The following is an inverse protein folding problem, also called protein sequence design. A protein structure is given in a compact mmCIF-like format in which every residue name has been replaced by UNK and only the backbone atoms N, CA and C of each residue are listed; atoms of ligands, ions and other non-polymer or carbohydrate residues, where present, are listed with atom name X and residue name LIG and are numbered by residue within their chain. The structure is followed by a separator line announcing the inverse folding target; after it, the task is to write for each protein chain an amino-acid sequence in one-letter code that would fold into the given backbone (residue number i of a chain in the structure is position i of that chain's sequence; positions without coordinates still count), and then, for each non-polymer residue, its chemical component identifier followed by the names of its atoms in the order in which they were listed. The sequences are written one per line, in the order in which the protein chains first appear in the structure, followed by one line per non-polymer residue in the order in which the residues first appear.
data_IF_917611672574
#
_entry.id   IF_917611672574
#
_cell.length_a   1.000
_cell.length_b   1.000
_cell.length_c   1.000
_cell.angle_alpha   90.00
_cell.angle_beta   90.00
_cell.angle_gamma   90.00
#
_symmetry.space_group_name_H-M   'P 1'
#
loop_
_entity.id
_entity.type
_entity.pdbx_description
1 polymer ?
#
# COMPACT_ATOMS: atom_id res chain seq x y z
N UNK A 1 24.14 2.96 -16.80
CA UNK A 1 22.72 2.50 -16.12
C UNK A 1 22.81 3.32 -14.62
N UNK A 2 22.18 4.46 -14.36
CA UNK A 2 21.97 5.45 -13.24
C UNK A 2 20.76 4.20 -12.32
N UNK A 3 21.03 4.39 -11.55
CA UNK A 3 19.94 3.72 -10.65
C UNK A 3 18.66 4.26 -10.21
N UNK A 4 17.40 3.69 -10.56
CA UNK A 4 16.39 4.20 -10.22
C UNK A 4 16.15 4.45 -8.41
N UNK A 5 15.14 5.68 -8.35
CA UNK A 5 15.00 5.43 -6.64
C UNK A 5 14.55 4.64 -5.70
N UNK A 6 13.88 3.68 -6.02
CA UNK A 6 13.56 2.19 -5.64
C UNK A 6 15.13 1.60 -5.42
N UNK A 7 16.09 1.41 -5.67
CA UNK A 7 17.47 0.78 -5.82
C UNK A 7 18.26 2.09 -4.71
N UNK A 8 17.70 3.04 -4.71
CA UNK A 8 19.01 3.88 -4.16
C UNK A 8 18.61 3.73 -2.05
N UNK A 9 16.71 3.01 -1.62
CA UNK A 9 16.54 2.70 -0.31
C UNK A 9 17.67 1.47 0.39
N UNK A 10 17.91 1.75 1.14
CA UNK A 10 18.53 0.60 1.75
C UNK A 10 17.63 -0.49 2.29
N UNK A 11 17.59 -1.59 1.46
CA UNK A 11 16.53 -2.51 1.89
C UNK A 11 17.29 -3.46 3.22
N UNK A 12 18.20 -3.18 3.61
CA UNK A 12 19.24 -4.19 5.00
C UNK A 12 18.38 -3.19 6.58
N UNK A 13 17.79 -2.02 6.38
CA UNK A 13 17.26 -1.51 7.01
C UNK A 13 16.27 -0.75 7.30
N UNK A 14 15.21 -1.25 6.16
CA UNK A 14 14.15 -0.51 5.55
C UNK A 14 13.30 -1.58 6.58
N UNK A 15 12.44 -1.47 7.52
CA UNK A 15 11.58 -1.66 8.30
C UNK A 15 9.91 -1.39 7.85
N UNK A 16 8.77 -2.32 8.46
CA UNK A 16 7.23 -2.24 7.88
C UNK A 16 7.09 -0.99 8.24
N UNK A 17 6.33 0.04 7.71
CA UNK A 17 5.89 1.56 8.08
C UNK A 17 5.63 2.42 7.09
N UNK A 18 5.14 3.89 6.85
CA UNK A 18 4.58 4.32 5.53
C UNK A 18 5.58 5.69 5.20
N UNK A 19 5.86 5.18 3.98
CA UNK A 19 6.73 6.22 3.36
C UNK A 19 6.63 7.06 2.86
N UNK A 20 7.09 8.45 2.18
CA UNK A 20 7.25 8.85 0.90
C UNK A 20 8.46 8.40 0.07
N UNK A 21 7.99 7.55 -0.89
CA UNK A 21 8.76 7.26 -1.77
C UNK A 21 9.43 8.11 -2.78
N UNK A 22 8.75 8.92 -3.37
CA UNK A 22 9.32 9.90 -3.98
C UNK A 22 8.10 10.63 -4.58
N UNK A 23 8.55 12.18 -4.71
CA UNK A 23 7.76 13.54 -5.17
C UNK A 23 8.35 13.50 -7.04
N UNK A 24 6.76 13.23 -7.84
CA UNK A 24 7.09 13.74 -9.10
C UNK A 24 6.55 14.84 -9.47
N UNK A 25 7.21 16.38 -10.39
CA UNK A 25 6.43 16.92 -11.08
C UNK A 25 5.68 16.49 -12.42
N UNK A 26 4.42 16.87 -12.93
CA UNK A 26 3.83 16.91 -13.70
C UNK A 26 3.24 18.17 -14.10
N UNK A 27 4.10 18.42 -14.91
CA UNK A 27 3.78 20.28 -15.37
C UNK A 27 3.33 21.09 -14.14
N UNK A 28 2.63 21.43 -13.58
CA UNK A 28 2.47 22.63 -12.48
C UNK A 28 2.38 21.73 -11.17
N UNK A 29 1.68 20.35 -11.11
CA UNK A 29 1.20 19.49 -10.43
C UNK A 29 2.14 18.75 -9.63
N UNK A 30 2.34 18.09 -8.76
CA UNK A 30 3.29 17.15 -7.63
C UNK A 30 2.09 16.21 -7.42
N UNK A 31 2.98 14.80 -7.89
CA UNK A 31 2.30 13.69 -7.40
C UNK A 31 3.14 12.69 -6.30
N UNK A 32 2.94 12.33 -5.12
CA UNK A 32 3.36 11.87 -4.12
C UNK A 32 3.44 10.16 -4.66
N UNK A 33 4.61 9.50 -4.08
CA UNK A 33 4.38 8.09 -4.21
C UNK A 33 4.71 7.61 -2.65
N UNK A 34 3.84 7.07 -2.19
CA UNK A 34 3.72 6.65 -0.98
C UNK A 34 4.07 4.52 -0.96
N UNK A 35 5.11 4.30 -0.32
CA UNK A 35 5.49 2.72 -0.18
C UNK A 35 4.95 2.79 1.27
N UNK A 36 4.43 1.61 1.04
CA UNK A 36 3.44 0.77 2.37
C UNK A 36 4.29 -0.32 2.29
N UNK A 37 5.10 -0.21 3.38
CA UNK A 37 6.06 -1.55 3.31
C UNK A 37 5.23 -1.88 4.57
N UNK A 38 4.65 -3.49 4.49
CA UNK A 38 3.97 -4.41 5.20
C UNK A 38 4.84 -5.41 5.83
N UNK A 39 5.94 -6.13 5.34
CA UNK A 39 6.88 -6.95 5.71
C UNK A 39 8.47 -6.55 5.88
N UNK A 40 9.62 -6.30 6.73
CA UNK A 40 10.61 -6.50 7.15
C UNK A 40 11.14 -7.48 5.50
N UNK A 41 11.85 -6.41 4.55
CA UNK A 41 12.71 -6.60 3.42
C UNK A 41 14.05 -7.92 3.68
N UNK A 42 14.04 -9.45 3.41
CA UNK A 42 14.59 -10.21 3.56
C UNK A 42 14.64 -10.86 4.44
N UNK A 43 14.38 -10.27 5.53
CA UNK A 43 14.23 -10.93 6.75
C UNK A 43 13.23 -11.90 7.87
N UNK A 44 11.60 -11.53 6.59
CA UNK A 44 10.86 -12.16 6.81
C UNK A 44 9.76 -12.47 5.75
N UNK A 45 8.96 -13.79 6.09
CA UNK A 45 8.58 -14.08 4.65
C UNK A 45 7.38 -13.30 4.03
N UNK A 46 7.52 -12.99 2.70
CA UNK A 46 6.78 -12.18 1.84
C UNK A 46 4.89 -12.18 1.65
N UNK A 47 3.99 -11.86 1.34
CA UNK A 47 3.29 -11.92 0.91
C UNK A 47 2.90 -12.73 -0.32
N UNK A 48 1.67 -13.89 -0.45
CA UNK A 48 1.40 -14.68 -1.64
C UNK A 48 0.87 -13.97 -2.75
N UNK A 49 1.16 -14.73 -3.87
CA UNK A 49 0.01 -13.57 -4.69
C UNK A 49 -1.21 -13.32 -4.63
N UNK A 50 -2.15 -14.57 -3.92
CA UNK A 50 -3.69 -14.66 -3.61
C UNK A 50 -3.78 -13.52 -2.69
N UNK A 51 -3.13 -13.27 -1.71
CA UNK A 51 -3.20 -12.36 -0.72
C UNK A 51 -2.91 -10.94 -1.09
N UNK A 52 -1.85 -10.71 -1.94
CA UNK A 52 -1.43 -9.55 -2.40
C UNK A 52 -2.32 -8.66 -3.35
N UNK A 53 -3.44 -9.60 -3.70
CA UNK A 53 -4.10 -9.69 -4.88
C UNK A 53 -5.46 -9.46 -4.05
N UNK A 54 -5.75 -9.90 -3.15
CA UNK A 54 -7.05 -9.73 -2.05
C UNK A 54 -7.22 -8.32 -2.13
N UNK A 55 -5.88 -7.85 -1.21
CA UNK A 55 -5.51 -6.73 -0.70
C UNK A 55 -5.57 -5.46 -1.54
N UNK A 56 -4.91 -5.72 -3.25
CA UNK A 56 -5.42 -4.79 -4.19
C UNK A 56 -6.47 -4.50 -4.81
N UNK A 57 -7.83 -5.33 -4.49
CA UNK A 57 -8.51 -5.42 -4.94
C UNK A 57 -9.78 -4.73 -3.84
N UNK A 58 -9.60 -4.61 -2.58
CA UNK A 58 -9.96 -4.42 -1.28
C UNK A 58 -9.45 -2.73 -1.18
N UNK A 59 -8.44 -2.67 -0.95
CA UNK A 59 -7.42 -1.37 -1.52
C UNK A 59 -7.87 -0.14 -2.06
N UNK A 60 -7.98 -0.73 -3.16
CA UNK A 60 -8.49 0.38 -4.30
C UNK A 60 -9.89 0.41 -4.31
N UNK A 61 -10.56 -0.67 -3.65
CA UNK A 61 -12.44 0.15 -3.99
C UNK A 61 -12.15 0.98 -2.48
N UNK A 62 -11.45 0.83 -1.18
CA UNK A 62 -11.94 1.68 -0.47
C UNK A 62 -11.17 2.94 -0.69
N UNK A 63 -10.06 3.32 -1.01
CA UNK A 63 -9.37 4.24 -1.48
C UNK A 63 -10.35 5.35 -2.26
N UNK A 64 -10.58 4.73 -3.75
CA UNK A 64 -11.33 4.97 -4.48
C UNK A 64 -12.80 5.18 -3.91
N UNK A 65 -13.04 5.06 -3.09
CA UNK A 65 -14.91 5.52 -2.46
C UNK A 65 -14.59 6.40 -1.52
N UNK A 66 -13.22 6.59 -0.90
CA UNK A 66 -13.37 8.03 0.48
C UNK A 66 -13.46 9.41 -0.14
N UNK A 67 -14.76 9.74 0.66
CA UNK A 67 -14.70 11.17 0.02
C UNK A 67 -13.59 12.06 -0.11
N UNK A 68 -12.89 12.49 0.61
CA UNK A 68 -12.30 13.29 1.07
C UNK A 68 -10.66 13.24 0.04
N UNK A 69 -10.85 11.75 -0.60
CA UNK A 69 -9.48 10.92 -1.13
C UNK A 69 -9.74 10.72 -2.75
N UNK A 70 -10.16 10.02 -2.70
CA UNK A 70 -11.05 9.45 -4.22
C UNK A 70 -11.12 10.24 -5.29
N UNK A 71 -10.59 11.44 -5.31
CA UNK A 71 -10.29 12.55 -6.73
C UNK A 71 -8.53 12.89 -6.92
N UNK A 72 -7.79 12.17 -5.24
CA UNK A 72 -6.79 12.31 -5.59
C UNK A 72 -6.00 11.10 -5.94
N UNK A 73 -6.87 9.94 -5.69
CA UNK A 73 -6.00 8.61 -5.67
C UNK A 73 -5.78 8.06 -7.09
N UNK A 74 -4.49 8.29 -7.65
CA UNK A 74 -4.26 7.96 -8.79
C UNK A 74 -3.38 6.21 -9.31
N UNK A 75 -3.01 5.97 -8.35
CA UNK A 75 -3.18 3.93 -8.63
C UNK A 75 -2.94 3.86 -6.99
N UNK A 76 -3.17 2.56 -6.58
CA UNK A 76 -2.87 1.61 -5.85
C UNK A 76 -2.59 -0.02 -6.07
N UNK A 77 -1.43 -0.14 -6.24
CA UNK A 77 -1.04 -1.75 -6.53
C UNK A 77 0.19 -2.27 -5.69
N UNK A 78 0.18 -3.89 -6.28
CA UNK A 78 1.44 -4.32 -5.24
C UNK A 78 3.20 -3.75 -5.77
N UNK A 79 4.31 -3.96 -5.23
CA UNK A 79 5.22 -4.48 -5.47
C UNK A 79 5.73 -5.74 -5.97
N UNK A 80 6.26 -6.01 -7.02
CA UNK A 80 6.83 -6.95 -7.12
C UNK A 80 7.45 -7.94 -6.56
N UNK A 81 8.14 -7.63 -5.38
CA UNK A 81 8.43 -7.92 -4.51
C UNK A 81 7.77 -9.23 -3.43
N UNK A 82 6.65 -7.98 -3.26
CA UNK A 82 5.51 -8.84 -2.04
C UNK A 82 5.64 -8.15 -0.78
N UNK A 83 6.43 -7.45 -0.88
CA UNK A 83 6.94 -6.68 0.72
C UNK A 83 5.86 -5.73 0.97
N UNK A 84 5.13 -5.17 -0.08
CA UNK A 84 4.06 -4.14 0.33
C UNK A 84 3.19 -3.54 -1.04
N UNK A 85 2.91 -2.22 -0.94
CA UNK A 85 2.26 -1.80 -2.11
C UNK A 85 2.37 -0.23 -2.21
N UNK A 86 2.13 0.45 -3.36
CA UNK A 86 2.62 1.41 -3.47
C UNK A 86 0.91 2.34 -4.11
N UNK A 87 1.28 3.39 -3.33
CA UNK A 87 -0.10 4.05 -3.22
C UNK A 87 0.45 5.36 -3.92
N UNK A 88 0.05 6.54 -5.01
CA UNK A 88 -0.17 7.12 -5.48
C UNK A 88 -1.16 8.25 -5.86
N UNK A 89 -0.74 9.14 -4.77
CA UNK A 89 -1.33 10.81 -4.61
C UNK A 89 -1.55 11.59 -5.60
N UNK A 90 -2.44 12.81 -5.90
CA UNK A 90 -2.32 13.93 -6.26
C UNK A 90 -2.17 14.52 -5.18
N UNK A 91 -1.14 15.45 -5.79
CA UNK A 91 -0.73 16.67 -4.53
C UNK A 91 0.70 16.25 -3.86
N UNK A 92 1.10 17.57 -2.99
CA UNK A 92 3.22 17.37 -2.54
C UNK A 92 2.41 17.06 -0.92
N UNK A 93 2.25 15.52 -0.77
CA UNK A 93 2.00 15.20 0.71
C UNK A 93 2.92 14.47 0.98
N UNK A 94 3.17 14.84 2.75
CA UNK A 94 3.78 14.24 3.24
C UNK A 94 2.98 12.36 3.88
N UNK A 95 4.15 11.91 4.61
CA UNK A 95 3.66 10.41 5.16
C UNK A 95 2.48 10.58 6.50
N UNK A 96 2.71 12.04 7.28
CA UNK A 96 1.67 12.19 8.08
C UNK A 96 0.28 12.21 7.90
N UNK A 97 -0.04 13.29 6.58
CA UNK A 97 -0.84 13.38 6.07
C UNK A 97 -1.42 12.26 4.80
N UNK A 98 -1.51 11.65 4.71
CA UNK A 98 -1.79 9.98 3.97
C UNK A 98 -1.69 8.76 5.48
N UNK A 99 -1.16 9.33 6.79
CA UNK A 99 -1.63 8.27 7.56
C UNK A 99 -3.43 7.70 7.64
N UNK A 100 -3.96 8.73 8.66
CA UNK A 100 -5.55 8.31 8.15
C UNK A 100 -5.82 7.90 7.06
N UNK A 101 -5.61 7.76 6.15
CA UNK A 101 -6.41 7.63 5.10
C UNK A 101 -5.52 6.07 4.97
N UNK A 102 -4.72 5.93 4.95
CA UNK A 102 -3.68 4.45 4.72
C UNK A 102 -4.01 3.26 6.28
N UNK A 103 -4.44 4.13 7.45
CA UNK A 103 -4.90 3.52 8.32
C UNK A 103 -6.34 2.70 8.17
N UNK A 104 -7.13 4.11 7.90
CA UNK A 104 -8.91 3.61 7.35
C UNK A 104 -8.80 2.71 6.47
N UNK A 105 -8.32 2.45 5.32
CA UNK A 105 -7.68 1.57 4.73
C UNK A 105 -7.37 0.10 4.99
N UNK A 106 -6.50 0.06 6.03
CA UNK A 106 -5.85 -1.24 6.02
C UNK A 106 -7.21 -1.92 7.43
N UNK A 107 -7.58 -1.00 8.45
CA UNK A 107 -8.65 -1.30 9.08
C UNK A 107 -10.00 -2.02 7.99
N UNK A 108 -10.62 -1.21 6.89
CA UNK A 108 -11.08 -2.11 6.35
C UNK A 108 -10.41 -3.17 5.36
N UNK A 109 -9.68 -3.36 5.09
CA UNK A 109 -8.92 -4.66 4.79
C UNK A 109 -9.05 -5.86 5.94
N UNK A 110 -8.62 -5.39 6.98
CA UNK A 110 -8.56 -6.28 8.41
C UNK A 110 -10.22 -6.70 8.35
N UNK A 111 -11.53 -5.80 8.40
CA UNK A 111 -12.76 -6.11 8.61
C UNK A 111 -13.54 -6.63 7.94
N UNK A 112 -12.59 -6.67 6.73
CA UNK A 112 -13.79 -6.91 5.39
C UNK A 112 -14.58 -8.18 5.10
N UNK A 113 -15.50 -8.74 5.43
CA UNK A 113 -16.11 -10.15 5.09
C UNK A 113 -16.94 -10.32 3.95
N UNK A 114 -17.13 -11.30 3.39
CA UNK A 114 -18.25 -11.33 1.44
C UNK A 114 -17.32 -11.17 0.62
N UNK A 115 -17.91 -11.19 -0.59
CA UNK A 115 -17.28 -11.46 -2.03
C UNK A 115 -16.26 -9.95 -2.15
N UNK A 116 -15.02 -10.27 -2.54
CA UNK A 116 -13.86 -9.39 -2.74
C UNK A 116 -14.64 -8.52 -4.03
N UNK A 117 -14.69 -7.39 -3.62
CA UNK A 117 -14.72 -6.65 -4.78
C UNK A 117 -14.21 -6.78 -6.24
N UNK A 118 -15.07 -7.13 -7.44
CA UNK A 118 -13.91 -7.42 -8.73
C UNK A 118 -13.39 -8.46 -8.69
N UNK A 119 -13.77 -9.98 -7.88
CA UNK A 119 -13.35 -10.67 -8.25
C UNK A 119 -14.43 -11.89 -9.37
N UNK A 120 -14.50 -11.63 -9.95
CA UNK A 120 -15.37 -12.20 -10.82
C UNK A 120 -14.97 -12.43 -12.20
N UNK A 121 -15.33 -13.50 -13.41
CA UNK A 121 -14.33 -13.63 -14.40
C UNK A 121 -14.68 -12.46 -15.26
N UNK A 122 -15.62 -11.75 -15.34
CA UNK A 122 -15.70 -10.48 -15.98
C UNK A 122 -14.92 -9.25 -15.94
N UNK A 123 -14.59 -8.68 -15.04
CA UNK A 123 -14.33 -8.07 -14.24
C UNK A 123 -12.70 -8.24 -13.73
N UNK A 124 -12.24 -9.30 -13.49
CA UNK A 124 -10.66 -9.95 -13.03
C UNK A 124 -9.93 -11.03 -14.20
N UNK A 125 -8.77 -10.82 -14.59
CA UNK A 125 -8.31 -11.26 -15.64
C UNK A 125 -7.88 -12.18 -14.91
N UNK A 126 -7.67 -12.98 -13.21
CA UNK A 126 -7.14 -13.78 -12.28
C UNK A 126 -7.77 -13.90 -11.39
N UNK A 127 -9.38 -13.97 -11.41
CA UNK A 127 -10.27 -13.89 -10.16
C UNK A 127 -10.31 -15.23 -9.29
N UNK A 128 -9.99 -15.93 -9.49
CA UNK A 128 -9.65 -16.92 -8.53
C UNK A 128 -8.62 -17.05 -7.78
N UNK A 129 -7.76 -16.00 -8.12
CA UNK A 129 -6.69 -16.17 -7.09
C UNK A 129 -6.75 -15.04 -6.17
N UNK A 130 -7.44 -15.15 -5.14
CA UNK A 130 -7.93 -14.65 -4.32
C UNK A 130 -8.06 -15.32 -2.40
N UNK A 131 -7.35 -14.95 -1.43
CA UNK A 131 -7.34 -15.77 0.04
C UNK A 131 -7.73 -14.52 0.57
N UNK A 132 -8.81 -14.43 0.91
CA UNK A 132 -9.54 -13.15 1.86
C UNK A 132 -8.85 -13.48 3.28
N UNK A 133 -9.21 -14.90 4.15
CA UNK A 133 -8.72 -14.60 4.97
C UNK A 133 -7.22 -14.47 5.50
N UNK A 134 -6.35 -14.59 4.27
CA UNK A 134 -5.06 -13.90 4.70
C UNK A 134 -4.67 -12.83 4.35
N UNK A 135 -5.73 -11.85 3.22
CA UNK A 135 -5.79 -10.46 3.47
C UNK A 135 -5.79 -9.99 4.48
N UNK A 136 -7.00 -10.40 5.36
CA UNK A 136 -7.59 -9.96 6.61
C UNK A 136 -6.25 -9.88 7.53
N UNK A 137 -5.47 -10.77 7.93
CA UNK A 137 -4.61 -10.91 8.50
C UNK A 137 -3.31 -9.81 8.40
N UNK A 138 -2.72 -10.16 6.77
CA UNK A 138 -2.36 -8.85 7.01
C UNK A 138 -2.66 -7.68 7.28
N UNK A 139 -3.62 -7.24 7.05
CA UNK A 139 -4.51 -6.26 6.91
C UNK A 139 -4.49 -5.60 8.46
N UNK A 140 -4.92 -6.97 9.43
CA UNK A 140 -4.68 -6.44 11.39
C UNK A 140 -3.17 -5.95 10.94
N UNK A 141 -2.53 -6.69 10.80
CA UNK A 141 -1.28 -6.65 11.54
C UNK A 141 -0.42 -5.05 10.76
N UNK A 142 -0.74 -4.98 9.48
CA UNK A 142 -0.57 -3.21 9.23
C UNK A 142 -1.40 -2.65 9.65
N UNK A 143 -3.00 -2.28 9.89
CA UNK A 143 -3.30 -1.74 10.82
C UNK A 143 -2.88 -1.34 12.37
N UNK A 144 -2.62 -2.70 12.53
CA UNK A 144 -2.25 -2.34 14.53
C UNK A 144 -0.43 -2.08 14.19
N UNK A 145 0.16 -1.66 13.27
CA UNK A 145 1.62 -1.70 12.87
C UNK A 145 0.92 0.43 12.83
N UNK A 146 0.17 0.43 11.78
CA UNK A 146 -0.20 2.30 11.96
C UNK A 146 -0.72 2.75 12.77
N UNK A 147 -1.55 1.79 13.28
CA UNK A 147 -2.36 2.75 14.95
C UNK A 147 -1.27 2.94 15.87
N UNK A 148 0.02 2.79 16.06
CA UNK A 148 0.89 2.54 16.87
C UNK A 148 2.52 3.36 16.68
N UNK A 149 2.12 3.99 15.24
CA UNK A 149 3.80 4.19 14.19
C UNK A 149 4.09 5.16 14.77
N UNK A 150 5.75 5.18 15.14
CA UNK A 150 6.37 5.76 15.32
C UNK A 150 7.11 6.72 14.11
N UNK A 151 7.98 7.70 14.38
CA UNK A 151 8.48 9.01 13.44
C UNK A 151 9.25 8.11 12.86
N UNK A 152 10.22 7.42 13.18
CA UNK A 152 11.20 6.85 12.31
C UNK A 152 10.77 5.65 11.20
N UNK A 153 9.53 5.21 11.68
CA UNK A 153 8.83 4.54 10.16
C UNK A 153 7.61 5.22 9.24
N UNK A 154 7.83 6.22 9.39
CA UNK A 154 7.61 7.43 8.34
C UNK A 154 8.80 8.27 7.83
N UNK A 155 9.49 8.14 7.40
CA UNK A 155 10.92 8.50 6.74
C UNK A 155 12.09 7.20 6.68
N UNK A 156 12.36 7.49 5.40
CA UNK A 156 13.10 6.01 5.05
C UNK A 156 14.36 6.31 5.95
N UNK A 157 15.09 5.22 6.45
CA UNK A 157 15.81 5.36 7.42
C UNK A 157 17.46 5.62 6.62
N UNK A 158 18.23 6.16 6.96
CA UNK A 158 19.60 6.83 5.99
C UNK A 158 20.73 5.72 6.23
#
# INVERSE_FOLDING_TARGET
MEKITSFTIDHLKLQPGLYVSRKDKVGTETVTTFDLRLTSPNEEPVMNTAEVHTIEHLAATYLRNEPDWKDKVLYFGPMGCRTGFYLLLAGDLSSGEALPLVRGCFHFVEQFRGEVPGASAKDCGNYLDMNLPMANYWGKRYAALLDNITPDRLVYPE
#
